data_IF_918893217580
#
_entry.id   IF_918893217580
#
_cell.length_a   1.000
_cell.length_b   1.000
_cell.length_c   1.000
_cell.angle_alpha   90.00
_cell.angle_beta   90.00
_cell.angle_gamma   90.00
#
_symmetry.space_group_name_H-M   'P 1'
#
loop_
_entity.id
_entity.type
_entity.pdbx_description
1 polymer ?
#
# COMPACT_ATOMS: atom_id res chain seq x y z
N UNK A 1 6.25 -30.62 -5.79
CA UNK A 1 5.90 -29.27 -6.80
C UNK A 1 6.90 -28.51 -7.31
N UNK A 2 7.21 -28.41 -8.35
CA UNK A 2 8.38 -27.43 -9.10
C UNK A 2 9.06 -26.46 -8.22
N UNK A 3 10.22 -25.96 -7.78
CA UNK A 3 10.23 -24.91 -6.72
C UNK A 3 9.71 -23.57 -7.54
N UNK A 4 9.94 -23.45 -8.84
CA UNK A 4 9.44 -22.14 -9.35
C UNK A 4 7.87 -21.97 -9.59
N UNK A 5 7.01 -23.26 -9.58
CA UNK A 5 5.50 -23.46 -9.68
C UNK A 5 5.09 -22.76 -7.92
N UNK A 6 6.05 -23.06 -7.07
CA UNK A 6 5.80 -22.46 -5.88
C UNK A 6 6.02 -21.07 -5.85
N UNK A 7 7.01 -20.53 -6.04
CA UNK A 7 7.40 -19.35 -6.48
C UNK A 7 6.45 -18.32 -7.06
N UNK A 8 5.62 -18.94 -8.36
CA UNK A 8 4.98 -17.76 -9.45
C UNK A 8 3.41 -17.86 -8.51
N UNK A 9 2.74 -19.14 -8.27
CA UNK A 9 2.07 -19.29 -7.15
C UNK A 9 2.12 -18.26 -5.85
N UNK A 10 2.64 -18.49 -4.89
CA UNK A 10 2.92 -17.02 -3.95
C UNK A 10 3.18 -16.00 -4.50
N UNK A 11 4.13 -15.41 -5.80
CA UNK A 11 4.38 -14.32 -6.07
C UNK A 11 2.67 -13.86 -6.72
N UNK A 12 1.97 -14.31 -7.34
CA UNK A 12 0.74 -14.34 -7.84
C UNK A 12 -0.16 -13.59 -6.26
N UNK A 13 -0.09 -14.48 -5.43
CA UNK A 13 -0.96 -13.77 -4.33
C UNK A 13 -0.71 -12.94 -3.48
N UNK A 14 0.79 -12.57 -3.11
CA UNK A 14 1.27 -11.40 -2.89
C UNK A 14 0.45 -10.14 -3.43
N UNK A 15 1.16 -10.68 -5.01
CA UNK A 15 0.62 -9.26 -5.95
C UNK A 15 -0.81 -8.82 -6.04
N UNK A 16 -1.70 -9.94 -6.27
CA UNK A 16 -3.14 -9.76 -5.81
C UNK A 16 -3.30 -9.08 -4.59
N UNK A 17 -2.80 -9.70 -3.27
CA UNK A 17 -3.13 -8.89 -2.13
C UNK A 17 -2.54 -7.25 -1.99
N UNK A 18 -1.61 -7.34 -2.76
CA UNK A 18 -1.14 -5.70 -2.50
C UNK A 18 -1.98 -4.75 -3.35
N UNK A 19 -3.29 -5.34 -3.84
CA UNK A 19 -4.07 -4.14 -4.39
C UNK A 19 -5.02 -3.91 -3.70
N UNK A 20 -5.28 -4.89 -2.29
CA UNK A 20 -6.29 -4.71 -1.60
C UNK A 20 -6.63 -2.83 -1.31
N UNK A 21 -5.06 -2.63 -0.64
CA UNK A 21 -5.54 -1.28 -0.23
C UNK A 21 -5.87 0.06 -1.47
N UNK A 22 -5.59 -0.20 -2.52
CA UNK A 22 -6.69 0.48 -3.29
C UNK A 22 -7.75 -0.25 -3.85
N UNK A 23 -8.03 -1.39 -3.81
CA UNK A 23 -8.76 -1.93 -4.47
C UNK A 23 -10.34 -2.17 -3.90
N UNK A 24 -10.13 -2.04 -2.52
CA UNK A 24 -11.26 -2.18 -1.58
C UNK A 24 -11.64 -0.77 -1.44
N UNK A 25 -11.00 0.13 -1.12
CA UNK A 25 -11.95 1.34 -0.96
C UNK A 25 -12.67 2.01 -2.51
N UNK A 26 -12.47 1.59 -3.48
CA UNK A 26 -13.27 1.65 -4.48
C UNK A 26 -14.36 1.26 -4.50
N UNK A 27 -14.13 -0.49 -4.94
CA UNK A 27 -15.00 -1.57 -4.77
C UNK A 27 -16.00 -1.31 -3.59
N UNK A 28 -15.86 -0.73 -2.12
CA UNK A 28 -16.94 -0.56 -1.39
C UNK A 28 -17.76 0.53 -1.56
N UNK A 29 -16.93 1.62 -2.31
CA UNK A 29 -17.95 2.91 -2.84
C UNK A 29 -18.52 2.28 -3.61
N UNK A 30 -18.15 1.42 -4.85
CA UNK A 30 -19.22 1.18 -5.62
C UNK A 30 -20.79 0.46 -4.94
N UNK A 31 -20.23 -0.52 -4.02
CA UNK A 31 -21.13 -1.06 -3.02
C UNK A 31 -22.01 -0.45 -2.56
N UNK A 32 -21.71 0.89 -1.84
CA UNK A 32 -22.25 1.62 -0.97
C UNK A 32 -23.25 2.54 -2.27
N UNK A 33 -22.64 2.88 -3.11
CA UNK A 33 -23.27 3.71 -4.60
C UNK A 33 -24.94 3.12 -5.06
N UNK A 34 -24.37 1.64 -4.90
CA UNK A 34 -25.47 0.44 -5.52
C UNK A 34 -26.82 0.71 -4.70
N UNK A 35 -26.04 0.12 -3.46
CA UNK A 35 -27.19 -0.06 -2.46
C UNK A 35 -27.56 0.84 -1.73
N UNK A 36 -27.25 2.25 -1.85
CA UNK A 36 -27.84 3.48 -0.89
C UNK A 36 -27.75 4.53 -1.67
N UNK A 37 -26.92 4.51 -2.89
CA UNK A 37 -27.72 5.62 -3.53
C UNK A 37 -26.81 6.85 -3.27
N UNK A 38 -25.95 6.96 -2.73
CA UNK A 38 -24.45 7.62 -1.68
C UNK A 38 -23.49 7.25 -2.22
N UNK A 39 -22.69 8.46 -2.65
CA UNK A 39 -21.17 8.36 -2.98
C UNK A 39 -20.44 8.41 -1.98
N UNK A 40 -19.58 7.52 -1.34
CA UNK A 40 -19.00 7.63 0.02
C UNK A 40 -17.40 7.36 -0.24
N UNK A 41 -17.07 7.81 -0.28
CA UNK A 41 -15.48 6.88 -0.83
C UNK A 41 -14.42 7.38 0.96
N UNK A 42 -13.80 6.44 1.35
CA UNK A 42 -13.02 6.49 2.47
C UNK A 42 -11.78 6.78 1.93
N UNK A 43 -11.24 8.29 2.12
CA UNK A 43 -9.87 8.52 1.70
C UNK A 43 -8.56 8.24 2.97
N UNK A 44 -9.15 7.45 4.02
CA UNK A 44 -8.00 6.95 4.66
C UNK A 44 -8.21 5.12 5.01
N UNK A 45 -9.22 4.65 4.56
CA UNK A 45 -8.96 3.07 4.76
C UNK A 45 -7.32 2.54 4.03
N UNK A 46 -7.15 3.15 2.80
CA UNK A 46 -5.72 2.84 2.22
C UNK A 46 -4.67 2.84 3.12
N UNK A 47 -4.76 3.67 4.13
CA UNK A 47 -3.85 3.76 4.65
C UNK A 47 -3.73 2.78 6.10
N UNK A 48 -4.83 2.74 6.56
CA UNK A 48 -5.36 1.41 7.89
C UNK A 48 -5.05 0.12 6.95
N UNK A 49 -5.10 0.03 5.54
CA UNK A 49 -4.49 -1.38 5.32
C UNK A 49 -3.35 -1.48 4.94
N UNK A 50 -2.23 -0.82 5.41
CA UNK A 50 -1.00 -0.77 5.40
C UNK A 50 -0.24 -2.18 5.16
N UNK A 51 -0.67 -2.77 6.15
CA UNK A 51 -0.23 -3.91 6.71
C UNK A 51 -0.25 -4.52 5.31
N UNK A 52 -1.44 -5.11 4.49
CA UNK A 52 -1.04 -5.57 2.76
C UNK A 52 -0.18 -5.27 2.32
N UNK A 53 -0.08 -3.98 2.23
CA UNK A 53 1.16 -3.68 0.97
C UNK A 53 2.58 -3.78 1.90
N UNK A 54 2.91 -3.75 3.15
CA UNK A 54 3.94 -4.26 3.72
C UNK A 54 4.10 -5.92 4.01
N UNK A 55 2.87 -6.27 3.79
CA UNK A 55 3.19 -8.29 3.79
C UNK A 55 3.46 -8.28 2.41
N UNK A 56 2.52 -7.60 1.12
CA UNK A 56 2.57 -8.40 -0.07
C UNK A 56 3.78 -7.61 -0.60
N UNK A 57 4.94 -6.87 -0.41
CA UNK A 57 5.88 -5.96 -1.01
C UNK A 57 6.95 -7.27 -0.01
N UNK A 58 7.49 -7.47 1.19
CA UNK A 58 8.40 -8.25 1.92
C UNK A 58 8.36 -9.87 1.05
N UNK A 59 7.15 -10.28 0.79
CA UNK A 59 6.69 -11.20 0.39
C UNK A 59 7.62 -11.48 -1.17
N UNK A 60 7.47 -10.55 -1.80
CA UNK A 60 8.11 -10.53 -3.17
C UNK A 60 9.52 -10.45 -2.64
N UNK A 61 10.05 -9.34 -1.87
CA UNK A 61 11.43 -9.11 -1.92
C UNK A 61 12.01 -10.35 -1.15
N UNK A 62 11.24 -11.38 -0.46
CA UNK A 62 11.54 -12.81 0.19
C UNK A 62 11.91 -13.43 -0.55
N UNK A 63 10.88 -13.83 -1.81
CA UNK A 63 11.12 -14.88 -2.75
C UNK A 63 12.11 -14.89 -4.49
N UNK A 64 12.09 -12.93 -4.27
CA UNK A 64 13.11 -12.24 -5.30
C UNK A 64 14.84 -13.11 -4.35
N UNK A 65 14.94 -12.55 -2.99
CA UNK A 65 16.16 -12.95 -2.20
C UNK A 65 16.22 -15.08 -2.12
N UNK A 66 15.55 -15.58 -2.03
CA UNK A 66 15.47 -17.02 -1.88
C UNK A 66 15.75 -17.29 -3.36
N UNK A 67 15.86 -16.90 -4.61
CA UNK A 67 15.56 -16.89 -5.54
C UNK A 67 17.21 -16.65 -6.18
N UNK A 68 17.73 -15.83 -5.40
CA UNK A 68 19.10 -15.55 -5.63
C UNK A 68 19.12 -14.27 -6.62
N UNK A 69 18.03 -13.54 -6.87
CA UNK A 69 18.13 -12.45 -7.62
C UNK A 69 18.68 -11.10 -7.01
N UNK A 70 19.47 -10.48 -8.07
CA UNK A 70 20.42 -9.58 -7.98
C UNK A 70 19.22 -8.13 -6.98
N UNK A 71 20.09 -7.60 -5.88
CA UNK A 71 18.97 -6.66 -5.17
C UNK A 71 18.73 -5.18 -6.36
N UNK A 72 19.74 -5.43 -7.72
CA UNK A 72 19.60 -4.47 -8.47
C UNK A 72 17.66 -4.70 -9.64
N UNK A 73 17.35 -5.76 -9.29
CA UNK A 73 16.58 -6.14 -9.95
C UNK A 73 14.93 -5.77 -9.03
N UNK A 74 15.13 -5.69 -7.53
CA UNK A 74 13.85 -5.76 -6.51
C UNK A 74 13.76 -4.35 -5.78
N UNK A 75 15.34 -3.26 -6.22
CA UNK A 75 15.47 -1.90 -5.52
C UNK A 75 14.14 -1.35 -5.52
N UNK A 76 13.50 -1.03 -6.78
CA UNK A 76 12.43 -0.47 -6.80
C UNK A 76 11.24 -0.85 -5.91
N UNK A 77 11.01 -1.90 -5.77
CA UNK A 77 10.15 -2.51 -4.58
C UNK A 77 10.69 -2.14 -3.12
N UNK A 78 12.10 -2.17 -2.82
CA UNK A 78 12.12 -1.90 -1.30
C UNK A 78 12.12 0.08 -1.27
N UNK A 79 12.47 0.63 -2.49
CA UNK A 79 12.27 2.39 -2.71
C UNK A 79 10.76 2.36 -1.82
N UNK A 80 10.03 1.97 -3.14
CA UNK A 80 8.33 2.10 -2.79
C UNK A 80 8.05 1.51 -1.45
N UNK A 81 8.02 0.64 -1.10
CA UNK A 81 7.73 0.04 0.72
C UNK A 81 8.72 1.48 1.64
N UNK A 82 9.73 1.43 1.39
CA UNK A 82 10.56 2.20 2.15
C UNK A 82 9.37 3.74 2.32
N UNK A 83 9.61 4.53 1.17
CA UNK A 83 8.70 5.59 0.94
C UNK A 83 7.10 5.34 1.53
N UNK A 84 6.47 4.12 1.31
CA UNK A 84 5.41 4.14 1.92
C UNK A 84 5.20 3.87 3.58
N UNK A 85 6.35 2.89 4.46
CA UNK A 85 6.50 3.36 5.49
C UNK A 85 6.61 4.86 6.36
N UNK A 86 7.51 5.20 5.77
CA UNK A 86 8.08 6.57 6.08
C UNK A 86 6.77 7.65 6.28
N UNK A 87 5.95 7.39 5.04
CA UNK A 87 4.95 8.27 5.07
C UNK A 87 4.08 8.28 5.92
N UNK A 88 3.32 7.03 6.14
CA UNK A 88 2.60 6.11 7.24
C UNK A 88 3.01 6.64 8.57
N UNK A 89 4.63 6.54 8.78
CA UNK A 89 5.05 6.77 10.03
C UNK A 89 4.74 8.74 10.46
N UNK A 90 5.59 9.23 9.55
CA UNK A 90 5.77 10.28 9.63
C UNK A 90 4.43 11.37 10.06
N UNK A 91 3.35 10.85 9.37
CA UNK A 91 1.58 11.06 9.03
C UNK A 91 0.97 10.75 10.42
N UNK A 92 1.30 9.28 11.01
CA UNK A 92 0.47 9.11 12.36
C UNK A 92 1.85 10.26 13.38
N UNK A 93 2.74 10.12 13.30
CA UNK A 93 3.62 11.07 14.35
C UNK A 93 3.03 12.24 14.47
N UNK A 94 2.95 12.74 13.21
CA UNK A 94 2.51 13.99 13.19
C UNK A 94 0.99 14.48 13.92
N UNK A 95 0.07 13.43 13.20
CA UNK A 95 -1.24 13.51 13.99
C UNK A 95 -1.53 13.13 15.68
N UNK A 96 -0.68 12.41 16.12
CA UNK A 96 -0.41 12.38 17.42
C UNK A 96 0.22 13.73 18.38
N UNK A 97 1.01 14.51 17.54
CA UNK A 97 1.75 15.64 18.05
C UNK A 97 1.14 16.84 17.71
N UNK A 98 0.29 16.97 16.78
CA UNK A 98 -0.27 18.04 17.01
C UNK A 98 -2.00 18.05 17.49
N UNK A 99 -1.92 17.14 17.87
CA UNK A 99 -3.59 16.52 18.60
C UNK A 99 -4.42 16.46 17.58
N UNK A 100 -4.39 15.91 16.16
CA UNK A 100 -5.17 15.47 15.44
C UNK A 100 -5.52 14.29 15.75
N UNK A 101 -5.34 13.73 16.04
CA UNK A 101 -5.00 11.91 16.40
C UNK A 101 -6.57 11.52 17.54
N UNK A 102 -6.15 13.15 18.52
CA UNK A 102 -7.40 12.78 20.04
C UNK A 102 -8.30 14.08 19.39
N UNK A 103 -8.62 14.71 18.53
CA UNK A 103 -9.73 15.50 17.80
C UNK A 103 -9.51 16.88 19.05
N UNK A 104 -8.50 17.25 19.44
CA UNK A 104 -8.20 18.65 20.23
C UNK A 104 -8.01 19.45 18.93
N UNK A 105 -7.12 19.11 18.08
CA UNK A 105 -7.32 20.14 16.57
C UNK A 105 -7.96 19.69 16.06
N UNK A 106 -8.19 21.48 15.53
CA UNK A 106 -9.17 21.35 14.25
C UNK A 106 -8.50 21.01 12.78
N UNK A 107 -8.96 20.22 11.66
CA UNK A 107 -8.49 19.81 10.25
C UNK A 107 -8.65 21.03 9.42
N UNK A 108 -7.85 22.12 10.07
CA UNK A 108 -8.24 23.31 8.81
C UNK A 108 -6.77 23.15 8.81
N UNK A 109 -6.80 24.74 7.93
CA UNK A 109 -5.45 25.17 7.47
C UNK A 109 -4.07 24.26 7.15
N UNK A 110 -2.61 24.25 7.52
CA UNK A 110 -1.96 23.93 7.55
C UNK A 110 -2.10 22.22 8.13
N UNK A 111 -2.79 21.72 8.90
CA UNK A 111 -2.56 20.56 9.41
C UNK A 111 -3.74 19.79 7.89
N UNK A 112 -4.78 20.41 7.44
CA UNK A 112 -5.57 19.73 6.55
C UNK A 112 -4.92 19.88 5.43
N UNK A 113 -3.57 20.69 5.01
CA UNK A 113 -2.81 20.75 3.87
C UNK A 113 -1.95 19.48 3.95
N UNK A 114 -0.82 19.49 5.06
CA UNK A 114 -0.59 18.30 5.38
C UNK A 114 -0.87 16.83 5.19
N UNK A 115 -2.07 16.67 6.20
CA UNK A 115 -2.67 15.19 5.79
C UNK A 115 -2.97 15.17 4.33
N UNK A 116 -3.70 15.96 3.67
CA UNK A 116 -3.99 16.15 2.07
C UNK A 116 -2.64 15.15 1.82
N UNK A 117 -1.95 15.90 1.52
CA UNK A 117 -0.17 15.27 0.57
C UNK A 117 0.05 14.21 1.24
N UNK A 118 0.00 13.96 2.84
CA UNK A 118 0.27 12.41 2.89
C UNK A 118 -0.76 11.36 2.72
N UNK A 119 -2.45 11.64 2.50
CA UNK A 119 -3.12 10.57 1.92
C UNK A 119 -2.68 10.09 -0.14
N UNK A 120 -1.93 11.26 -0.92
CA UNK A 120 -2.27 11.24 -2.21
C UNK A 120 -0.47 10.21 -1.99
N UNK A 121 0.24 10.96 -1.23
CA UNK A 121 1.28 9.60 -1.91
C UNK A 121 1.35 8.59 -1.23
N UNK A 122 0.69 8.57 -0.10
CA UNK A 122 0.28 7.32 0.48
C UNK A 122 -0.34 5.74 -0.86
N UNK A 123 -1.25 6.54 -1.67
CA UNK A 123 -1.82 6.02 -2.76
C UNK A 123 -1.19 5.75 -3.55
N UNK A 124 -0.52 6.87 -4.19
CA UNK A 124 1.03 6.53 -5.19
C UNK A 124 1.75 5.82 -4.46
N UNK A 125 2.64 5.73 -3.45
CA UNK A 125 3.31 4.41 -3.26
C UNK A 125 2.39 3.24 -3.17
N UNK A 126 1.26 2.81 -2.71
CA UNK A 126 0.54 1.87 -2.81
C UNK A 126 0.44 1.30 -4.11
N UNK A 127 0.08 2.36 -5.18
CA UNK A 127 0.17 1.68 -6.68
C UNK A 127 1.39 1.43 -6.84
N UNK A 128 2.13 2.07 -7.10
CA UNK A 128 3.70 1.90 -7.22
C UNK A 128 4.43 0.44 -6.72
N UNK A 129 3.87 0.26 -5.38
CA UNK A 129 3.99 -1.04 -4.89
C UNK A 129 3.36 -2.00 -5.45
N UNK A 130 2.56 -2.03 -5.85
CA UNK A 130 1.50 -3.02 -5.96
C UNK A 130 1.92 -3.45 -7.62
N UNK A 131 2.08 -1.98 -8.46
CA UNK A 131 2.94 -2.42 -10.03
C UNK A 131 3.61 -3.22 -10.05
N UNK A 132 4.71 -2.62 -8.90
CA UNK A 132 6.19 -3.37 -9.15
C UNK A 132 6.33 -5.38 -8.56
N UNK A 133 5.20 -5.25 -7.82
CA UNK A 133 5.11 -6.35 -6.89
C UNK A 133 4.67 -6.96 -8.44
N UNK A 134 3.88 -7.00 -9.42
CA UNK A 134 3.49 -7.66 -10.71
C UNK A 134 4.64 -7.78 -11.66
N UNK A 135 5.28 -6.81 -11.51
CA UNK A 135 6.58 -6.88 -12.72
C UNK A 135 7.36 -8.13 -11.85
N UNK A 136 7.86 -8.36 -10.65
CA UNK A 136 8.74 -9.55 -10.18
C UNK A 136 8.21 -10.44 -10.13
N UNK A 137 6.85 -11.11 -10.03
CA UNK A 137 6.13 -12.06 -9.74
C UNK A 137 6.37 -12.27 -11.44
N UNK A 138 6.45 -11.18 -12.72
CA UNK A 138 6.49 -12.20 -13.96
C UNK A 138 7.72 -12.19 -14.08
N UNK A 139 9.25 -11.80 -13.94
CA UNK A 139 9.94 -12.68 -13.78
C UNK A 139 10.84 -13.65 -13.01
N UNK A 140 9.98 -13.89 -12.47
CA UNK A 140 9.70 -15.47 -11.04
C UNK A 140 9.60 -16.49 -12.20
N UNK A 141 10.23 -16.97 -13.21
CA UNK A 141 10.47 -18.01 -14.06
C UNK A 141 11.46 -19.15 -13.98
#
# INVERSE_FOLDING_TARGET
MNKNKVSKVLGYLFSVTSTFPVAIPVVLTLIILITKGKFLYDFMMPAELILFTIFSALGIIILEVVNKKSFSEYKKLVLYLSLSVINFLVANIYANFTGLAHGDTELTGIHLIFIVIFIILWHLFAILTSIECFILTKKLT
#
